data_IF_746875975637
#
_entry.id   IF_746875975637
#
_cell.length_a   1.000
_cell.length_b   1.000
_cell.length_c   1.000
_cell.angle_alpha   90.00
_cell.angle_beta   90.00
_cell.angle_gamma   90.00
#
_symmetry.space_group_name_H-M   'P 1'
#
loop_
_entity.id
_entity.type
_entity.pdbx_description
1 polymer ?
#
# COMPACT_ATOMS: atom_id res chain seq x y z
N UNK A 1 -13.62 4.01 8.48
CA UNK A 1 -13.81 3.18 7.75
C UNK A 1 -15.83 3.45 7.84
N UNK A 2 -16.48 4.32 8.84
CA UNK A 2 -17.90 4.27 9.06
C UNK A 2 -18.23 4.94 7.55
N UNK A 3 -18.01 5.65 7.08
CA UNK A 3 -18.51 6.70 6.05
C UNK A 3 -18.03 5.73 5.02
N UNK A 4 -17.03 4.68 4.49
CA UNK A 4 -17.44 4.00 3.30
C UNK A 4 -18.24 3.14 3.76
N UNK A 5 -18.64 2.66 4.84
CA UNK A 5 -19.88 1.34 5.05
C UNK A 5 -21.73 2.28 4.78
N UNK A 6 -21.57 3.13 5.15
CA UNK A 6 -22.63 4.29 4.70
C UNK A 6 -22.69 4.16 3.22
N UNK A 7 -21.36 4.58 2.36
CA UNK A 7 -21.54 4.67 0.97
C UNK A 7 -21.84 3.72 0.47
N UNK A 8 -21.53 2.42 0.74
CA UNK A 8 -21.76 0.77 -0.06
C UNK A 8 -23.15 0.53 -0.18
N UNK A 9 -24.13 1.12 1.16
CA UNK A 9 -25.21 0.99 1.07
C UNK A 9 -25.83 1.84 -0.54
N UNK A 10 -25.18 2.96 -0.01
CA UNK A 10 -25.79 3.82 -1.58
C UNK A 10 -25.77 3.05 -2.80
N UNK A 11 -24.41 3.15 -3.31
CA UNK A 11 -23.82 2.06 -4.06
C UNK A 11 -23.07 0.88 -3.54
N UNK A 12 -23.68 -0.30 -3.71
CA UNK A 12 -23.76 -1.66 -3.42
C UNK A 12 -22.43 -2.27 -4.31
N UNK A 13 -21.82 -1.66 -5.92
CA UNK A 13 -20.75 -1.84 -6.94
C UNK A 13 -19.58 -1.80 -5.70
N UNK A 14 -19.41 -1.24 -4.78
CA UNK A 14 -17.91 -0.35 -4.21
C UNK A 14 -17.78 -1.62 -2.95
N UNK A 15 -18.96 -2.37 -2.51
CA UNK A 15 -18.55 -3.24 -1.35
C UNK A 15 -17.54 -4.04 -1.62
N UNK A 16 -16.98 -4.51 -2.81
CA UNK A 16 -15.69 -5.40 -3.05
C UNK A 16 -14.69 -5.06 -2.55
N UNK A 17 -14.60 -3.63 -3.20
CA UNK A 17 -13.16 -2.99 -2.73
C UNK A 17 -13.15 -2.39 -1.07
N UNK A 18 -14.35 -2.00 -0.44
CA UNK A 18 -14.74 -2.34 0.63
C UNK A 18 -14.43 -2.85 1.71
N UNK A 19 -15.15 -4.17 1.58
CA UNK A 19 -14.42 -5.56 2.16
C UNK A 19 -13.61 -5.70 2.11
N UNK A 20 -12.62 -5.65 0.51
CA UNK A 20 -11.19 -5.69 0.51
C UNK A 20 -10.07 -4.80 1.74
N UNK A 21 -9.85 -3.76 1.30
CA UNK A 21 -9.89 -2.77 2.42
C UNK A 21 -9.53 -2.88 3.87
N UNK A 22 -11.40 -3.17 4.67
CA UNK A 22 -11.17 -3.52 6.10
C UNK A 22 -10.24 -4.50 6.12
N UNK A 23 -10.67 -5.84 5.28
CA UNK A 23 -10.29 -7.01 5.85
C UNK A 23 -8.28 -6.81 5.83
N UNK A 24 -7.69 -6.04 4.93
CA UNK A 24 -6.68 -5.90 5.22
C UNK A 24 -5.80 -5.05 6.23
N UNK A 25 -6.63 -3.45 6.51
CA UNK A 25 -6.57 -2.31 6.93
C UNK A 25 -6.73 -3.52 8.83
N UNK A 26 -7.87 -4.00 8.54
CA UNK A 26 -8.10 -4.89 10.06
C UNK A 26 -7.34 -6.00 10.55
N UNK A 27 -6.40 -6.57 9.09
CA UNK A 27 -5.51 -7.21 9.67
C UNK A 27 -3.90 -6.83 10.19
N UNK A 28 -3.66 -5.49 9.33
CA UNK A 28 -2.85 -4.46 10.36
C UNK A 28 -2.71 -4.21 11.14
N UNK A 29 -3.71 -3.42 11.62
CA UNK A 29 -4.24 -3.04 13.13
C UNK A 29 -3.68 -4.14 13.93
N UNK A 30 -3.71 -5.31 13.68
CA UNK A 30 -3.57 -6.49 14.70
C UNK A 30 -2.23 -6.91 14.93
N UNK A 31 -1.54 -6.27 13.65
CA UNK A 31 0.36 -6.68 14.14
C UNK A 31 0.46 -5.66 15.30
N UNK A 32 1.45 -6.31 16.19
CA UNK A 32 2.41 -5.50 16.81
C UNK A 32 3.89 -5.30 16.71
N UNK A 33 3.92 -5.78 15.13
CA UNK A 33 5.36 -5.09 14.74
C UNK A 33 4.94 -3.47 13.78
N UNK A 34 4.90 -2.47 14.25
CA UNK A 34 4.89 -1.28 13.92
C UNK A 34 5.97 -0.86 12.47
N UNK A 35 5.42 -1.74 11.36
CA UNK A 35 6.47 -1.37 10.14
C UNK A 35 6.38 -0.36 9.12
N UNK A 36 7.15 1.02 9.82
CA UNK A 36 6.56 2.13 8.72
C UNK A 36 6.50 2.06 7.26
N UNK A 37 6.81 1.17 6.16
CA UNK A 37 6.88 0.41 5.09
C UNK A 37 5.31 0.13 4.96
N UNK A 38 5.02 -0.80 5.62
CA UNK A 38 3.61 -1.38 5.37
C UNK A 38 2.05 -0.09 5.94
N UNK A 39 2.63 0.12 6.90
CA UNK A 39 2.42 1.67 6.89
C UNK A 39 2.04 2.80 6.25
N UNK A 40 3.00 3.21 5.37
CA UNK A 40 2.90 3.97 3.34
C UNK A 40 1.56 3.29 2.87
N UNK A 41 1.75 2.07 2.80
CA UNK A 41 0.83 1.33 1.61
C UNK A 41 -0.49 1.37 2.62
N UNK A 42 -0.56 1.43 3.53
CA UNK A 42 -2.05 1.97 4.60
C UNK A 42 -2.80 2.45 4.39
N UNK A 43 -2.13 3.83 4.07
CA UNK A 43 -2.42 5.32 4.09
C UNK A 43 -2.65 5.62 2.32
N UNK A 44 -1.69 4.92 1.54
CA UNK A 44 -2.23 5.18 0.53
C UNK A 44 -3.39 4.19 -0.16
N UNK A 45 -3.71 3.40 0.06
CA UNK A 45 -5.07 2.49 0.42
C UNK A 45 -6.17 3.27 0.65
N UNK A 46 -6.14 4.13 1.22
CA UNK A 46 -6.87 5.05 2.50
C UNK A 46 -7.16 6.53 1.35
N UNK A 47 -5.92 6.96 1.13
CA UNK A 47 -6.06 8.18 0.25
C UNK A 47 -6.85 7.07 -1.01
N UNK A 48 -6.54 6.57 -1.66
CA UNK A 48 -7.70 6.18 -2.80
C UNK A 48 -8.77 5.92 -2.56
N UNK A 49 -9.16 4.99 -1.37
CA UNK A 49 -10.49 4.93 -1.36
C UNK A 49 -11.48 6.06 -0.65
N UNK A 50 -10.64 6.92 0.03
CA UNK A 50 -11.52 8.24 0.14
C UNK A 50 -12.11 8.74 -1.09
N UNK A 51 -11.50 8.76 -2.23
CA UNK A 51 -12.40 9.09 -3.35
C UNK A 51 -13.76 8.74 -3.64
N UNK A 52 -14.09 7.67 -2.76
CA UNK A 52 -15.10 7.27 -3.26
C UNK A 52 -16.57 8.07 -2.17
N UNK A 53 -15.69 9.01 -1.43
CA UNK A 53 -16.63 9.93 -0.77
C UNK A 53 -17.28 10.30 -2.31
N UNK A 54 -16.77 10.99 -3.66
CA UNK A 54 -17.84 11.89 -3.92
C UNK A 54 -19.09 11.18 -4.76
N UNK A 55 -19.14 9.81 -4.65
CA UNK A 55 -20.01 8.78 -4.42
C UNK A 55 -21.69 9.77 -4.00
N UNK A 56 -21.28 10.26 -2.64
CA UNK A 56 -22.40 10.99 -2.29
C UNK A 56 -23.64 11.85 -3.08
N UNK A 57 -23.10 12.10 -4.04
CA UNK A 57 -23.67 13.14 -4.77
C UNK A 57 -24.02 12.35 -6.09
N UNK A 58 -23.58 11.27 -6.11
CA UNK A 58 -24.02 10.82 -7.61
C UNK A 58 -25.15 9.50 -7.61
N UNK A 59 -25.95 9.28 -8.13
CA UNK A 59 -26.76 8.18 -8.28
C UNK A 59 -26.23 7.47 -8.97
N UNK A 60 -26.85 5.56 -7.97
CA UNK A 60 -26.20 4.56 -8.85
C UNK A 60 -26.85 4.51 -10.34
N UNK A 61 -27.50 4.85 -10.38
CA UNK A 61 -28.39 4.87 -11.69
C UNK A 61 -28.67 6.02 -12.61
N UNK A 62 -27.62 6.45 -11.88
CA UNK A 62 -27.28 7.72 -13.79
C UNK A 62 -27.16 6.92 -14.22
N UNK A 63 -27.55 7.51 -15.80
CA UNK A 63 -27.44 6.86 -16.93
C UNK A 63 -26.30 7.70 -17.26
N UNK A 64 -25.51 6.99 -18.27
CA UNK A 64 -23.90 7.75 -18.83
C UNK A 64 -23.91 7.69 -20.68
N UNK A 65 -24.79 6.84 -20.78
CA UNK A 65 -24.79 6.96 -22.90
C UNK A 65 -25.07 5.33 -22.51
N UNK A 66 -25.56 4.61 -24.11
CA UNK A 66 -25.53 3.13 -24.74
C UNK A 66 -26.46 2.63 -23.07
N UNK A 67 -27.30 2.62 -22.73
CA UNK A 67 -27.25 1.62 -21.29
C UNK A 67 -26.64 1.58 -20.35
N UNK A 68 -25.78 2.13 -20.03
CA UNK A 68 -24.60 1.71 -19.27
C UNK A 68 -25.63 2.65 -17.58
N UNK A 69 -25.02 2.49 -16.66
CA UNK A 69 -25.08 3.59 -15.82
C UNK A 69 -23.62 3.61 -14.73
N UNK A 70 -23.78 4.51 -13.98
CA UNK A 70 -22.67 4.50 -12.86
C UNK A 70 -22.24 3.33 -12.30
N UNK A 71 -23.09 2.19 -11.87
CA UNK A 71 -22.63 1.26 -10.82
C UNK A 71 -22.27 0.40 -11.82
N UNK A 72 -22.80 0.06 -13.58
CA UNK A 72 -22.15 -1.09 -13.70
C UNK A 72 -21.06 -0.53 -14.45
N UNK A 73 -20.28 0.78 -14.90
CA UNK A 73 -19.44 1.20 -15.04
C UNK A 73 -18.03 1.21 -14.49
N UNK A 74 -18.68 1.26 -12.86
CA UNK A 74 -17.53 1.16 -11.57
C UNK A 74 -17.17 -0.25 -11.63
N UNK A 75 -18.06 -1.27 -11.41
CA UNK A 75 -17.59 -2.58 -11.40
C UNK A 75 -16.10 -3.14 -11.81
N UNK A 76 -15.98 -3.27 -12.94
CA UNK A 76 -14.37 -3.26 -13.42
C UNK A 76 -13.60 -3.10 -12.28
N UNK A 77 -13.41 -1.65 -12.52
CA UNK A 77 -12.38 -0.42 -11.38
C UNK A 77 -12.62 -1.34 -9.78
N UNK A 78 -13.61 -1.56 -9.24
CA UNK A 78 -13.76 -2.11 -7.71
C UNK A 78 -13.21 -3.20 -8.04
N UNK A 79 -13.68 -4.30 -8.78
CA UNK A 79 -12.62 -5.54 -8.96
C UNK A 79 -11.27 -5.52 -8.99
N UNK A 80 -10.61 -4.45 -9.57
CA UNK A 80 -8.95 -4.73 -9.93
C UNK A 80 -8.87 -3.58 -8.47
N UNK A 81 -9.54 -2.85 -8.00
CA UNK A 81 -8.72 -2.00 -6.58
C UNK A 81 -9.09 -3.21 -5.34
N UNK A 82 -10.28 -4.03 -5.12
CA UNK A 82 -10.50 -5.20 -4.47
C UNK A 82 -9.20 -6.25 -4.39
N UNK A 83 -8.70 -6.38 -5.88
CA UNK A 83 -7.72 -7.48 -6.34
C UNK A 83 -6.18 -6.74 -5.79
N UNK A 84 -6.04 -5.72 -6.18
CA UNK A 84 -4.57 -5.03 -6.46
C UNK A 84 -4.55 -4.52 -4.35
N UNK A 85 -5.89 -4.22 -3.45
CA UNK A 85 -5.24 -4.35 -2.27
C UNK A 85 -5.21 -5.85 -1.68
N UNK A 86 -5.87 -6.67 -2.08
CA UNK A 86 -5.62 -7.99 -1.85
C UNK A 86 -4.41 -8.69 -1.61
N UNK A 87 -3.44 -8.41 -3.07
CA UNK A 87 -2.50 -8.91 -3.46
C UNK A 87 -1.08 -7.74 -2.33
N UNK A 88 -1.62 -6.80 -2.22
CA UNK A 88 -0.96 -5.64 -1.55
C UNK A 88 -0.87 -6.42 0.01
N UNK A 89 -2.19 -6.64 0.66
CA UNK A 89 -2.05 -7.22 1.80
C UNK A 89 -1.40 -8.67 1.97
N UNK A 90 -0.98 -9.37 0.97
CA UNK A 90 -0.61 -10.80 0.83
C UNK A 90 0.76 -10.78 0.78
N UNK A 91 1.70 -9.75 0.34
CA UNK A 91 2.55 -8.96 0.38
C UNK A 91 2.97 -8.34 1.81
N UNK A 92 2.07 -7.85 2.31
CA UNK A 92 2.58 -7.66 3.81
C UNK A 92 2.51 -8.45 4.79
N UNK A 93 1.34 -9.42 4.08
CA UNK A 93 1.29 -10.45 5.30
C UNK A 93 3.21 -11.23 5.21
N UNK A 94 2.94 -11.68 4.19
CA UNK A 94 4.52 -12.54 4.06
C UNK A 94 5.53 -11.43 4.24
N UNK A 95 5.69 -10.43 4.25
CA UNK A 95 6.70 -9.70 4.70
C UNK A 95 6.93 -9.88 6.51
N UNK A 96 5.72 -9.14 6.56
CA UNK A 96 5.65 -9.45 8.56
C UNK A 96 6.02 -10.64 9.33
N UNK A 97 5.89 -11.79 8.43
CA UNK A 97 6.38 -13.19 8.42
C UNK A 97 8.15 -13.25 8.54
N UNK A 98 8.20 -12.81 7.68
CA UNK A 98 9.68 -12.94 7.42
C UNK A 98 10.28 -12.23 8.42
N UNK A 99 11.42 -13.37 8.86
CA UNK A 99 12.47 -13.23 10.34
C UNK A 99 13.25 -12.08 9.92
N UNK A 100 13.85 -11.20 10.95
CA UNK A 100 14.61 -9.88 10.93
C UNK A 100 15.94 -9.82 9.67
N UNK A 101 16.51 -11.00 9.75
CA UNK A 101 17.54 -11.12 8.84
C UNK A 101 17.06 -11.64 7.13
N UNK A 102 15.91 -12.23 7.40
CA UNK A 102 15.35 -12.34 5.81
C UNK A 102 14.30 -10.94 5.35
N UNK A 103 14.27 -10.13 6.40
CA UNK A 103 13.78 -8.93 6.05
C UNK A 103 14.76 -8.03 5.66
N UNK A 104 15.94 -8.48 6.41
CA UNK A 104 16.81 -7.34 6.07
C UNK A 104 17.86 -8.06 4.75
N UNK A 105 18.14 -9.23 4.15
CA UNK A 105 18.22 -9.23 3.11
C UNK A 105 17.57 -8.84 1.65
N UNK A 106 16.13 -9.44 1.91
CA UNK A 106 15.09 -9.23 1.53
C UNK A 106 14.48 -7.58 0.90
N UNK A 107 15.14 -6.90 2.08
CA UNK A 107 14.68 -5.35 2.06
C UNK A 107 14.70 -4.62 0.69
N UNK A 108 16.00 -4.93 -0.36
CA UNK A 108 15.75 -4.17 -1.67
C UNK A 108 14.33 -4.33 -2.39
N UNK A 109 14.22 -6.11 -2.22
CA UNK A 109 13.39 -6.87 -3.44
C UNK A 109 11.84 -6.54 -2.78
N UNK A 110 11.49 -6.12 -1.55
CA UNK A 110 10.48 -5.98 -0.71
C UNK A 110 10.00 -4.30 -0.84
N UNK A 111 11.17 -3.47 -1.06
CA UNK A 111 11.08 -2.42 -1.04
C UNK A 111 10.37 -1.71 -2.52
N UNK A 112 11.23 -2.26 -3.93
CA UNK A 112 10.66 -2.82 -5.00
C UNK A 112 8.89 -2.25 -5.30
N UNK A 113 8.95 -3.83 -4.60
CA UNK A 113 7.41 -4.56 -4.74
C UNK A 113 6.27 -3.42 -3.79
N UNK A 114 7.00 -2.70 -2.64
CA UNK A 114 5.89 -1.45 -1.97
C UNK A 114 6.11 -0.48 -2.66
N UNK A 115 6.95 -0.41 -3.35
CA UNK A 115 6.37 1.19 -4.34
C UNK A 115 5.94 0.65 -5.77
N UNK A 116 5.55 -0.75 -6.16
CA UNK A 116 5.15 -1.25 -7.54
C UNK A 116 3.76 -0.71 -6.48
N UNK A 117 2.94 -1.13 -5.47
CA UNK A 117 1.98 -1.02 -4.76
C UNK A 117 1.53 0.28 -4.69
N UNK A 118 2.67 1.31 -4.32
CA UNK A 118 2.26 2.58 -3.54
C UNK A 118 1.94 3.03 -5.41
N UNK A 119 2.62 2.83 -6.47
CA UNK A 119 2.40 3.62 -7.94
C UNK A 119 1.23 3.34 -8.31
N UNK A 120 0.67 1.64 -8.20
CA UNK A 120 -1.30 1.23 -8.81
C UNK A 120 -2.00 1.89 -7.32
N UNK A 121 -1.45 2.47 -6.63
CA UNK A 121 -2.77 3.24 -5.66
C UNK A 121 -3.01 4.51 -5.77
N UNK A 122 -1.42 5.39 -6.18
CA UNK A 122 -1.82 6.40 -6.66
C UNK A 122 -2.40 6.78 -8.43
N UNK A 123 -2.42 5.90 -9.17
CA UNK A 123 -2.85 5.08 -10.56
C UNK A 123 -4.21 4.64 -10.49
N UNK A 124 -4.70 4.23 -9.81
CA UNK A 124 -6.17 3.73 -9.12
C UNK A 124 -7.06 5.20 -8.55
N UNK A 125 -6.00 5.62 -7.82
CA UNK A 125 -7.03 7.16 -7.19
C UNK A 125 -6.92 8.09 -8.27
N UNK A 126 -6.10 8.24 -9.19
CA UNK A 126 -6.06 9.32 -10.14
C UNK A 126 -7.25 8.10 -11.39
N UNK A 127 -7.25 7.73 -11.65
CA UNK A 127 -8.64 6.68 -12.71
C UNK A 127 -9.98 6.75 -11.74
N UNK A 128 -10.11 6.86 -10.83
CA UNK A 128 -11.12 6.40 -10.11
C UNK A 128 -11.52 8.57 -9.80
N UNK A 129 -10.45 9.36 -9.53
CA UNK A 129 -10.80 10.48 -9.48
C UNK A 129 -11.44 10.68 -10.95
N UNK A 130 -10.70 11.02 -11.83
CA UNK A 130 -10.94 11.24 -13.23
C UNK A 130 -11.96 10.83 -13.50
N UNK A 131 -12.58 9.41 -13.18
CA UNK A 131 -14.00 8.51 -13.33
C UNK A 131 -15.18 9.61 -12.65
N UNK A 132 -15.40 9.29 -11.33
CA UNK A 132 -16.05 9.89 -10.46
C UNK A 132 -16.20 11.63 -10.99
N UNK A 133 -15.36 12.56 -11.87
CA UNK A 133 -15.81 13.46 -12.42
C UNK A 133 -16.48 14.15 -13.33
N UNK A 134 -15.94 12.61 -14.06
CA UNK A 134 -16.85 12.39 -15.54
C UNK A 134 -18.23 12.29 -15.13
N UNK A 135 -18.58 11.08 -14.40
CA UNK A 135 -19.98 11.08 -13.76
C UNK A 135 -20.49 12.59 -13.39
N UNK A 136 -19.91 13.01 -12.44
CA UNK A 136 -20.24 14.19 -11.85
C UNK A 136 -20.57 15.74 -13.15
N UNK A 137 -19.55 15.62 -13.85
CA UNK A 137 -19.88 16.55 -15.36
C UNK A 137 -21.37 16.21 -15.87
N UNK A 138 -21.51 15.25 -16.43
CA UNK A 138 -22.72 14.50 -16.97
C UNK A 138 -23.84 14.66 -15.99
N UNK A 139 -23.81 14.46 -15.22
CA UNK A 139 -24.90 15.40 -13.49
C UNK A 139 -24.96 16.43 -13.84
N UNK A 140 -23.91 17.26 -13.86
CA UNK A 140 -23.70 18.51 -14.24
C UNK A 140 -24.34 19.16 -15.52
N UNK A 141 -24.19 18.57 -17.01
CA UNK A 141 -24.41 19.26 -17.63
C UNK A 141 -26.07 19.00 -17.84
N UNK A 142 -26.73 17.90 -17.35
CA UNK A 142 -27.99 17.44 -16.78
C UNK A 142 -28.76 18.28 -16.00
N UNK A 143 -27.76 19.54 -15.09
CA UNK A 143 -28.18 19.93 -13.85
C UNK A 143 -27.11 21.55 -13.94
N UNK A 144 -27.42 22.55 -14.64
CA UNK A 144 -26.23 23.46 -14.47
C UNK A 144 -25.79 24.17 -13.74
N UNK A 145 -25.17 23.66 -12.47
CA UNK A 145 -24.16 24.17 -11.72
C UNK A 145 -22.79 23.19 -10.80
N UNK A 146 -21.39 23.57 -11.08
CA UNK A 146 -21.00 24.84 -10.74
C UNK A 146 -19.28 24.39 -11.13
N UNK A 147 -18.53 24.76 -11.72
CA UNK A 147 -17.21 24.32 -12.23
C UNK A 147 -16.48 25.02 -10.97
N UNK A 148 -16.91 25.42 -10.11
CA UNK A 148 -15.88 26.45 -9.09
C UNK A 148 -15.48 24.85 -8.04
N UNK A 149 -16.50 23.73 -7.97
CA UNK A 149 -15.84 22.45 -6.76
C UNK A 149 -15.04 21.83 -7.86
N UNK A 150 -14.64 21.81 -8.80
CA UNK A 150 -13.69 20.77 -9.47
C UNK A 150 -12.28 21.82 -9.40
N UNK A 151 -11.86 22.37 -9.44
CA UNK A 151 -10.69 23.06 -9.71
C UNK A 151 -10.23 23.39 -8.61
N UNK A 152 -10.68 23.03 -6.98
CA UNK A 152 -10.11 22.85 -5.76
C UNK A 152 -9.61 21.22 -5.58
N UNK A 153 -10.19 20.21 -6.24
CA UNK A 153 -9.46 18.95 -6.38
C UNK A 153 -8.43 18.33 -6.86
N UNK A 154 -8.06 19.19 -7.94
CA UNK A 154 -7.19 18.75 -8.85
C UNK A 154 -5.86 19.32 -8.67
N UNK A 155 -5.51 19.81 -7.47
CA UNK A 155 -3.69 19.79 -7.12
C UNK A 155 -3.05 18.62 -6.65
N UNK A 156 -1.99 18.21 -6.95
CA UNK A 156 -0.92 18.02 -7.84
C UNK A 156 -0.20 16.79 -7.40
N UNK A 157 0.45 16.22 -8.57
CA UNK A 157 1.11 14.93 -8.53
C UNK A 157 2.37 15.26 -9.22
N UNK A 158 3.67 15.13 -7.96
CA UNK A 158 4.74 15.08 -8.70
C UNK A 158 5.58 14.24 -7.25
N UNK A 159 5.49 13.12 -6.59
CA UNK A 159 5.78 12.27 -5.79
C UNK A 159 6.57 11.30 -5.87
N UNK A 160 7.16 10.79 -6.82
CA UNK A 160 7.89 9.31 -6.96
C UNK A 160 9.67 9.69 -6.17
N UNK A 161 9.87 10.43 -6.06
CA UNK A 161 11.63 10.74 -5.62
C UNK A 161 11.33 11.30 -3.79
N UNK A 162 9.77 11.73 -3.84
CA UNK A 162 10.06 12.14 -2.26
C UNK A 162 9.36 10.66 -1.13
N UNK A 163 8.47 9.69 -2.11
CA UNK A 163 8.12 8.47 -1.32
C UNK A 163 9.33 7.66 -1.06
N UNK A 164 10.48 7.14 -2.12
CA UNK A 164 11.58 6.78 -1.78
C UNK A 164 12.22 6.95 -0.53
N UNK A 165 12.61 8.30 -0.86
CA UNK A 165 13.38 9.40 0.99
C UNK A 165 12.72 8.97 1.77
N UNK A 166 11.40 9.27 2.02
CA UNK A 166 10.45 8.92 3.04
C UNK A 166 10.62 7.78 3.94
N UNK A 167 10.49 6.94 2.82
CA UNK A 167 10.60 5.16 3.18
C UNK A 167 12.03 5.03 3.60
N UNK A 168 13.12 5.82 3.30
CA UNK A 168 14.48 5.70 3.44
C UNK A 168 14.34 6.27 5.59
N UNK A 169 14.11 7.26 5.31
CA UNK A 169 14.13 8.10 6.38
C UNK A 169 13.25 7.57 7.79
N UNK A 170 12.57 6.65 7.20
CA UNK A 170 11.01 5.51 8.78
C UNK A 170 12.07 4.60 8.76
N UNK A 171 13.20 4.32 8.46
CA UNK A 171 13.90 2.92 8.88
C UNK A 171 14.28 3.30 10.29
N UNK A 172 14.67 2.59 10.94
CA UNK A 172 14.82 2.66 12.65
C UNK A 172 16.28 2.67 12.43
N UNK A 173 16.84 3.35 13.54
CA UNK A 173 18.47 3.78 13.72
C UNK A 173 19.07 2.90 13.52
N UNK A 174 19.12 1.48 13.98
CA UNK A 174 19.36 0.18 13.93
C UNK A 174 19.32 -0.13 12.10
N UNK A 175 18.22 -0.19 11.79
CA UNK A 175 18.50 -0.70 9.85
C UNK A 175 19.31 -0.16 9.13
N UNK A 176 19.49 1.54 9.80
CA UNK A 176 20.27 2.48 9.06
C UNK A 176 21.74 1.81 9.01
N UNK A 177 22.03 1.99 10.28
CA UNK A 177 23.74 1.09 10.77
C UNK A 177 23.94 -0.34 9.98
N UNK A 178 22.99 -1.06 10.02
CA UNK A 178 23.01 -2.44 9.57
C UNK A 178 23.17 -2.13 8.09
N UNK A 179 22.44 -1.36 7.47
CA UNK A 179 22.80 -1.09 5.86
C UNK A 179 24.19 -0.46 5.04
N UNK A 180 24.58 0.35 6.32
CA UNK A 180 25.96 0.67 6.18
C UNK A 180 27.12 -0.31 5.83
N UNK A 181 26.88 -1.41 7.10
CA UNK A 181 27.74 -2.49 6.68
C UNK A 181 26.93 -3.18 5.66
N UNK A 182 26.74 -3.99 5.04
CA UNK A 182 25.79 -4.02 3.97
C UNK A 182 26.79 -3.66 2.31
N UNK A 183 26.38 -2.24 3.19
CA UNK A 183 27.14 -1.66 1.36
C UNK A 183 28.45 -1.62 1.51
N UNK A 184 28.96 -2.03 2.42
CA UNK A 184 30.49 -1.62 2.91
C UNK A 184 31.08 -3.16 2.42
N UNK A 185 30.39 -4.15 2.56
CA UNK A 185 30.64 -5.52 1.60
C UNK A 185 30.26 -5.76 0.28
N UNK A 186 29.91 -4.91 -0.39
CA UNK A 186 29.60 -5.06 -1.64
C UNK A 186 27.89 -5.84 -1.82
N UNK A 187 26.87 -5.41 -0.83
CA UNK A 187 25.53 -5.33 -1.01
C UNK A 187 25.05 -6.87 -0.25
N UNK A 188 23.59 -7.22 -0.48
CA UNK A 188 23.12 -8.22 0.49
C UNK A 188 23.46 -9.63 -0.07
N UNK A 189 24.05 -9.74 -1.28
CA UNK A 189 24.47 -10.94 -1.97
C UNK A 189 25.78 -11.03 -1.64
N UNK A 190 26.54 -10.45 -1.41
CA UNK A 190 28.00 -10.55 -0.95
C UNK A 190 27.94 -10.84 0.40
N UNK A 191 27.08 -10.33 1.11
CA UNK A 191 27.15 -10.85 2.37
C UNK A 191 26.27 -12.38 2.66
N UNK A 192 25.46 -12.38 1.86
CA UNK A 192 24.66 -13.75 2.19
C UNK A 192 25.83 -14.62 2.12
N UNK A 193 27.13 -14.22 1.08
CA UNK A 193 28.13 -15.71 1.41
C UNK A 193 28.75 -15.47 1.90
N UNK A 194 29.54 -14.74 2.85
CA UNK A 194 30.32 -14.47 3.72
C UNK A 194 29.89 -14.75 5.35
N UNK A 195 30.12 -15.77 5.76
CA UNK A 195 29.48 -16.06 6.77
C UNK A 195 30.19 -15.27 8.31
N UNK A 196 31.23 -14.68 8.43
CA UNK A 196 31.72 -13.76 9.31
C UNK A 196 31.46 -12.35 9.30
N UNK A 197 30.77 -12.21 8.19
CA UNK A 197 29.77 -10.38 7.98
C UNK A 197 28.59 -11.01 8.27
N UNK A 198 27.55 -12.33 8.18
CA UNK A 198 26.94 -12.70 8.42
C UNK A 198 26.76 -12.62 10.35
N UNK A 199 27.71 -13.44 11.06
CA UNK A 199 28.05 -13.14 12.42
C UNK A 199 27.47 -11.76 12.85
N UNK A 200 28.35 -11.18 12.15
CA UNK A 200 28.41 -9.28 12.71
C UNK A 200 27.11 -8.60 12.26
N UNK A 201 26.13 -9.36 11.12
CA UNK A 201 25.05 -8.67 10.89
C UNK A 201 23.73 -8.96 12.35
N UNK A 202 24.09 -10.53 12.60
CA UNK A 202 23.16 -11.33 13.60
C UNK A 202 23.54 -10.62 14.99
N UNK A 203 25.20 -10.33 15.57
CA UNK A 203 25.56 -9.47 16.52
C UNK A 203 24.53 -8.29 16.90
N UNK A 204 24.39 -7.17 15.75
CA UNK A 204 23.71 -5.91 15.82
C UNK A 204 22.45 -5.89 16.10
N UNK A 205 21.56 -7.23 15.86
CA UNK A 205 20.53 -7.50 15.73
C UNK A 205 20.25 -7.91 17.61
N UNK A 206 19.57 -7.10 18.84
CA UNK A 206 19.24 -7.47 20.12
C UNK A 206 18.13 -8.80 20.24
N UNK A 207 18.27 -9.78 20.36
CA UNK A 207 17.24 -11.09 20.54
C UNK A 207 17.18 -11.74 20.31
N UNK A 208 18.75 -12.17 18.74
CA UNK A 208 18.97 -12.81 18.42
C UNK A 208 19.94 -13.91 19.11
N UNK A 209 19.33 -15.12 19.92
CA UNK A 209 20.09 -16.05 20.67
C UNK A 209 20.50 -16.79 19.31
N UNK A 210 21.89 -17.09 18.97
CA UNK A 210 22.11 -17.96 18.12
C UNK A 210 22.82 -19.33 18.92
N UNK A 211 22.37 -20.37 19.53
CA UNK A 211 22.76 -21.26 20.09
C UNK A 211 24.20 -21.68 19.96
N UNK A 212 25.08 -21.26 20.42
CA UNK A 212 26.41 -21.59 20.55
C UNK A 212 26.76 -22.80 19.83
N UNK A 213 27.41 -23.18 18.95
CA UNK A 213 27.91 -24.43 18.49
C UNK A 213 28.40 -25.09 19.21
N UNK A 214 27.50 -26.04 19.62
CA UNK A 214 27.77 -27.44 20.76
C UNK A 214 29.30 -27.73 19.71
N UNK A 215 30.00 -27.64 19.90
CA UNK A 215 31.46 -28.50 20.30
C UNK A 215 30.76 -30.35 20.26
N UNK A 216 30.96 -30.92 19.20
CA UNK A 216 31.10 -32.06 19.49
C UNK A 216 32.92 -32.66 19.41
N UNK A 217 33.11 -32.51 20.58
CA UNK A 217 34.52 -33.27 20.50
C UNK A 217 33.53 -34.52 22.01
N UNK A 218 33.44 -35.95 21.85
CA UNK A 218 34.67 -36.74 22.38
C UNK A 218 35.53 -37.29 21.59
N UNK A 219 36.79 -37.87 21.87
CA UNK A 219 37.26 -38.57 22.76
C UNK A 219 37.61 -40.25 21.98
#
# INVERSE_FOLDING_TARGET
MNVLDELQKLHPVIGVAVLAFKGVVSLELKRRDNNASVLVLQVKMEEMMSEFVQLRIIKPAQKLGDGETVATSLLGMCKSIAEDIKNCGNLCDKYSKTSFCGKLFKSPVYRERFSGFIQTFETRKSELDHKLALFTAINVHSAGESLAQIQEAMKSSDEHIKTLVLLQRLQSPLEQKIWTVIERHGGPEACMTDDKVMEELIAMVPGIYVPSLILIVPG
#
